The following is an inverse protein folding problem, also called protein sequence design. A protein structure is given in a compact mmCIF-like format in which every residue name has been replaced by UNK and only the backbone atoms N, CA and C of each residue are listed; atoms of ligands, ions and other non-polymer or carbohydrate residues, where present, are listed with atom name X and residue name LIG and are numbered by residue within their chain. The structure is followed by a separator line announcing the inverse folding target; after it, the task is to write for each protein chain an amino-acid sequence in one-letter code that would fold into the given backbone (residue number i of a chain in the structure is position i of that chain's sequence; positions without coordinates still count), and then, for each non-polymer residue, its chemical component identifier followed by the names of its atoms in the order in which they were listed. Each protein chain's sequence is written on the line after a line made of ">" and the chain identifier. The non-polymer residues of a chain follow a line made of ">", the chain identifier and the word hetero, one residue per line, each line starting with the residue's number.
data_IF_670633217001
#
_entry.id   IF_670633217001
#
_cell.length_a   1.000
_cell.length_b   1.000
_cell.length_c   1.000
_cell.angle_alpha   90.00
_cell.angle_beta   90.00
_cell.angle_gamma   90.00
#
_symmetry.space_group_name_H-M   'P 1'
#
loop_
_entity.id
_entity.type
_entity.pdbx_description
1 polymer ?
#
# COMPACT_ATOMS: atom_id res chain seq x y z
N UNK A 1 -6.15 12.70 6.20
CA UNK A 1 -5.69 13.80 4.90
C UNK A 1 -3.94 14.10 4.52
N UNK A 2 -3.34 13.26 3.81
CA UNK A 2 -1.77 13.80 3.58
C UNK A 2 -1.71 13.40 2.50
N UNK A 3 -0.03 14.20 1.84
CA UNK A 3 0.34 13.54 0.42
C UNK A 3 1.63 12.48 1.25
N UNK A 4 1.44 11.74 -0.30
CA UNK A 4 2.43 11.07 0.39
C UNK A 4 4.26 11.04 -0.64
N UNK A 5 5.19 10.62 -0.34
CA UNK A 5 6.35 10.60 -1.34
C UNK A 5 7.39 9.79 -0.58
N UNK A 6 8.04 8.68 -1.27
CA UNK A 6 8.85 7.61 -0.70
C UNK A 6 10.18 7.95 -1.23
N UNK A 7 10.91 7.37 -0.26
CA UNK A 7 12.44 7.49 -0.15
C UNK A 7 13.47 6.47 0.62
N UNK A 8 14.32 6.18 0.53
CA UNK A 8 15.42 5.50 0.85
C UNK A 8 16.60 5.91 1.75
N UNK A 9 16.98 5.22 3.05
CA UNK A 9 17.85 5.26 3.94
C UNK A 9 18.71 4.41 4.57
N UNK A 10 19.90 4.90 5.33
CA UNK A 10 20.75 4.42 6.05
C UNK A 10 20.76 4.46 7.85
N UNK A 11 21.62 4.21 8.18
CA UNK A 11 21.50 3.52 9.84
C UNK A 11 21.32 3.89 11.06
N UNK A 12 20.53 3.73 12.42
CA UNK A 12 21.04 3.79 13.42
C UNK A 12 19.69 3.21 14.75
N UNK A 13 20.01 2.57 15.52
CA UNK A 13 19.51 2.41 16.76
C UNK A 13 18.14 2.62 17.31
N UNK A 14 17.43 1.86 17.85
CA UNK A 14 16.21 1.94 18.87
C UNK A 14 16.20 1.81 19.85
N UNK A 15 14.92 2.64 20.54
CA UNK A 15 14.80 2.61 21.70
C UNK A 15 12.90 2.14 21.65
N UNK A 16 12.36 1.20 22.28
CA UNK A 16 11.41 1.03 22.56
C UNK A 16 10.36 1.26 23.71
N UNK A 17 9.40 2.32 23.85
CA UNK A 17 8.15 2.69 24.50
C UNK A 17 7.08 2.19 24.56
N UNK A 18 6.65 1.05 25.20
CA UNK A 18 5.01 1.13 24.76
C UNK A 18 3.85 1.72 25.31
N UNK A 19 3.03 1.53 25.30
CA UNK A 19 1.87 1.83 26.04
C UNK A 19 0.82 1.53 25.79
N UNK A 20 -0.32 1.26 26.64
CA UNK A 20 -1.61 0.64 26.93
C UNK A 20 -2.72 1.74 27.13
N UNK A 21 -3.84 0.53 26.17
CA UNK A 21 -4.85 1.97 26.09
C UNK A 21 -6.04 1.19 26.90
N UNK A 22 -6.82 1.81 28.07
CA UNK A 22 -8.14 1.02 28.53
C UNK A 22 -9.48 1.37 27.49
N UNK A 23 -10.04 0.33 27.40
CA UNK A 23 -11.27 0.32 26.92
C UNK A 23 -12.56 0.69 27.78
N UNK A 24 -13.60 1.98 27.46
CA UNK A 24 -14.46 2.11 28.17
C UNK A 24 -16.03 1.37 27.44
N UNK A 25 -16.80 0.82 28.71
CA UNK A 25 -17.74 -0.46 28.09
C UNK A 25 -19.07 0.41 27.65
N UNK A 26 -19.28 0.41 25.99
CA UNK A 26 -20.69 1.11 25.73
C UNK A 26 -21.65 0.11 25.47
N UNK A 27 -22.75 0.12 25.70
CA UNK A 27 -23.72 -0.75 25.68
C UNK A 27 -24.67 -1.28 24.22
N UNK A 28 -24.69 -2.37 24.03
CA UNK A 28 -25.01 -2.75 22.30
C UNK A 28 -26.67 -2.83 22.47
N UNK A 29 -26.69 -2.31 21.12
CA UNK A 29 -28.30 -2.26 20.76
C UNK A 29 -27.87 -2.61 19.39
N UNK A 30 -28.49 -4.01 19.36
CA UNK A 30 -29.00 -5.29 18.39
C UNK A 30 -29.18 -4.55 17.14
N UNK A 31 -28.81 -3.82 16.15
CA UNK A 31 -29.39 -3.45 15.00
C UNK A 31 -29.20 -4.42 13.51
N UNK A 32 -30.47 -4.58 13.52
CA UNK A 32 -30.77 -5.75 11.79
C UNK A 32 -30.32 -5.16 10.95
N UNK A 33 -28.99 -6.03 10.27
CA UNK A 33 -28.28 -4.88 9.33
C UNK A 33 -28.47 -6.12 8.40
N UNK A 34 -29.35 -4.92 7.55
CA UNK A 34 -29.77 -5.47 6.31
C UNK A 34 -28.84 -4.93 5.02
N UNK A 35 -28.33 -6.39 4.92
CA UNK A 35 -27.46 -6.36 3.66
C UNK A 35 -27.64 -5.41 2.30
N UNK A 36 -26.61 -4.43 2.24
CA UNK A 36 -26.44 -3.45 1.06
C UNK A 36 -26.07 -4.26 0.05
N UNK A 37 -26.29 -3.95 -1.07
CA UNK A 37 -26.15 -4.82 -2.83
C UNK A 37 -24.86 -4.58 -3.49
N UNK A 38 -24.50 -5.49 -3.48
CA UNK A 38 -23.28 -5.58 -4.42
C UNK A 38 -23.20 -4.79 -5.20
N UNK A 39 -21.95 -3.65 -5.33
CA UNK A 39 -21.60 -3.34 -6.41
C UNK A 39 -20.86 -3.77 -7.74
N UNK A 40 -21.16 -4.36 -8.52
CA UNK A 40 -20.35 -5.20 -9.37
C UNK A 40 -19.61 -4.14 -10.67
N UNK A 41 -20.41 -2.71 -10.93
CA UNK A 41 -19.52 -1.76 -11.47
C UNK A 41 -18.52 -1.22 -11.13
N UNK A 42 -18.44 -0.78 -9.32
CA UNK A 42 -17.23 -0.12 -8.84
C UNK A 42 -16.24 -1.51 -8.60
N UNK A 43 -16.74 -2.38 -8.76
CA UNK A 43 -16.00 -3.94 -8.59
C UNK A 43 -14.77 -4.02 -9.92
N UNK A 44 -15.62 -4.27 -11.30
CA UNK A 44 -14.78 -4.14 -12.63
C UNK A 44 -13.96 -2.99 -12.76
N UNK A 45 -14.52 -1.75 -12.66
CA UNK A 45 -13.66 -0.47 -12.71
C UNK A 45 -12.27 -0.34 -11.65
N UNK A 46 -12.58 -1.15 -10.33
CA UNK A 46 -11.46 -1.31 -9.69
C UNK A 46 -10.34 -2.06 -9.89
N UNK A 47 -11.16 -3.02 -10.19
CA UNK A 47 -9.92 -4.62 -10.53
C UNK A 47 -9.38 -4.64 -12.13
N UNK A 48 -9.91 -3.86 -12.67
CA UNK A 48 -9.59 -3.23 -14.64
C UNK A 48 -8.09 -2.55 -13.82
N UNK A 49 -8.02 -1.77 -13.11
CA UNK A 49 -6.80 -0.76 -13.13
C UNK A 49 -5.31 -1.84 -12.22
N UNK A 50 -5.54 -3.08 -12.10
CA UNK A 50 -4.56 -3.52 -11.57
C UNK A 50 -4.55 -4.74 -12.21
N UNK A 51 -5.24 -4.96 -13.55
CA UNK A 51 -4.89 -6.08 -14.49
C UNK A 51 -3.99 -5.14 -15.74
N UNK A 52 -3.06 -6.20 -15.82
CA UNK A 52 -2.15 -6.22 -16.72
C UNK A 52 -2.22 -6.66 -17.69
N UNK A 53 -2.40 -5.93 -19.32
CA UNK A 53 -2.71 -6.96 -20.41
C UNK A 53 -1.36 -8.38 -20.69
N UNK A 54 -1.83 -9.46 -21.01
CA UNK A 54 -1.42 -10.78 -21.09
C UNK A 54 0.38 -9.87 -21.90
N UNK A 55 1.16 -10.40 -21.08
CA UNK A 55 2.64 -10.15 -21.77
C UNK A 55 2.98 -10.92 -23.11
N UNK A 56 3.19 -10.46 -24.26
CA UNK A 56 3.76 -11.32 -25.67
C UNK A 56 4.83 -11.99 -25.23
N UNK A 57 4.76 -13.55 -25.32
CA UNK A 57 5.58 -14.28 -24.65
C UNK A 57 7.24 -14.10 -25.73
N UNK A 58 7.00 -13.45 -27.17
CA UNK A 58 8.08 -13.10 -28.05
C UNK A 58 8.23 -11.83 -27.89
N UNK A 59 8.14 -10.59 -26.79
CA UNK A 59 8.42 -9.82 -27.18
C UNK A 59 9.75 -10.15 -25.28
N UNK A 60 10.64 -9.41 -25.25
CA UNK A 60 11.56 -9.42 -24.56
C UNK A 60 11.07 -8.67 -23.06
N UNK A 61 11.14 -8.96 -22.08
CA UNK A 61 11.31 -8.72 -21.19
C UNK A 61 12.05 -6.79 -21.07
N UNK A 62 11.13 -5.74 -20.62
CA UNK A 62 11.73 -4.26 -20.33
C UNK A 62 12.68 -4.66 -19.76
N UNK A 63 14.01 -4.09 -19.63
CA UNK A 63 15.04 -4.28 -18.29
C UNK A 63 14.66 -3.78 -17.46
N UNK A 64 14.90 -4.33 -15.87
CA UNK A 64 14.83 -3.32 -15.22
C UNK A 64 15.30 -2.02 -14.73
N UNK A 65 14.27 -1.52 -14.50
CA UNK A 65 14.62 0.22 -13.67
C UNK A 65 15.54 0.12 -12.40
N UNK A 66 16.63 0.78 -12.59
CA UNK A 66 17.40 1.37 -11.62
C UNK A 66 17.16 1.98 -10.54
N UNK A 67 16.98 1.76 -9.34
CA UNK A 67 16.32 2.68 -8.11
C UNK A 67 17.72 2.57 -7.27
N UNK A 68 18.18 3.98 -7.26
CA UNK A 68 19.48 3.99 -6.18
C UNK A 68 18.79 4.85 -4.68
N UNK A 69 19.70 4.48 -3.72
CA UNK A 69 19.18 5.39 -2.87
C UNK A 69 19.17 6.68 -2.99
N UNK A 70 17.71 7.24 -2.04
CA UNK A 70 17.04 8.49 -2.05
C UNK A 70 16.25 8.83 -3.59
N UNK A 71 16.41 8.06 -4.60
CA UNK A 71 15.68 8.37 -5.56
C UNK A 71 13.95 8.18 -4.92
N UNK A 72 13.33 9.29 -5.41
CA UNK A 72 12.04 9.28 -5.12
C UNK A 72 11.36 8.31 -6.72
N UNK A 73 10.77 7.02 -6.47
CA UNK A 73 9.85 6.55 -7.15
C UNK A 73 8.48 6.81 -7.13
N UNK A 74 8.18 7.95 -6.76
CA UNK A 74 6.81 8.24 -6.47
C UNK A 74 6.49 9.63 -5.68
N UNK A 75 5.77 10.72 -6.21
CA UNK A 75 5.38 12.00 -6.11
C UNK A 75 4.21 12.39 -6.29
N UNK A 76 3.14 13.28 -5.64
CA UNK A 76 2.37 14.14 -6.15
C UNK A 76 3.07 15.00 -6.91
N UNK A 77 2.29 15.31 -8.55
CA UNK A 77 2.63 16.14 -9.50
C UNK A 77 2.63 17.48 -8.96
N UNK A 78 1.69 18.12 -7.95
CA UNK A 78 1.98 19.33 -7.14
C UNK A 78 3.02 19.60 -6.20
N UNK A 79 3.67 18.72 -5.61
CA UNK A 79 4.80 18.31 -5.30
C UNK A 79 6.07 18.87 -6.50
N UNK A 80 6.29 17.78 -7.38
CA UNK A 80 7.19 17.71 -7.99
C UNK A 80 7.25 17.47 -9.70
N UNK A 81 6.70 18.40 -10.06
CA UNK A 81 5.80 18.47 -12.03
C UNK A 81 7.03 18.04 -12.61
N UNK A 82 8.20 17.87 -12.56
CA UNK A 82 9.47 17.12 -13.23
C UNK A 82 9.43 16.02 -12.76
N UNK A 83 8.75 15.14 -11.40
CA UNK A 83 9.09 13.85 -11.49
C UNK A 83 8.82 12.80 -12.27
N UNK A 84 9.07 12.03 -12.72
CA UNK A 84 8.98 10.82 -13.16
C UNK A 84 8.00 9.69 -12.83
N UNK A 85 7.25 9.73 -11.97
CA UNK A 85 6.46 8.87 -11.54
C UNK A 85 6.18 7.47 -11.87
N UNK A 86 6.94 6.67 -11.39
CA UNK A 86 7.00 5.19 -12.13
C UNK A 86 5.89 4.46 -12.05
N UNK A 87 4.62 4.85 -11.37
CA UNK A 87 3.34 4.08 -11.35
C UNK A 87 2.50 5.44 -10.60
N UNK A 88 1.02 5.07 -10.65
CA UNK A 88 -0.07 5.71 -9.92
C UNK A 88 -0.49 4.59 -8.91
N UNK A 89 -0.95 5.26 -8.32
CA UNK A 89 -2.12 4.73 -6.56
C UNK A 89 -3.71 4.85 -7.49
N UNK A 90 -4.10 3.45 -7.07
CA UNK A 90 -5.28 3.30 -7.11
C UNK A 90 -5.70 2.33 -5.91
N UNK A 91 -7.29 2.96 -5.63
CA UNK A 91 -7.72 2.71 -4.72
C UNK A 91 -8.52 0.71 -4.77
N UNK A 92 -7.56 0.29 -3.61
CA UNK A 92 -8.26 -1.51 -3.62
C UNK A 92 -9.04 -1.83 -2.06
N UNK A 93 -10.12 -1.17 -2.47
CA UNK A 93 -11.29 -1.74 -1.06
C UNK A 93 -12.14 -3.10 -1.20
N UNK A 94 -12.71 -3.17 -0.15
CA UNK A 94 -13.19 -4.69 0.19
C UNK A 94 -14.17 -5.10 -1.00
N UNK A 95 -15.05 -4.37 -1.76
CA UNK A 95 -15.57 -4.36 -2.99
C UNK A 95 -16.12 -5.62 -3.38
N UNK A 96 -14.90 -6.64 -3.32
CA UNK A 96 -14.98 -7.92 -3.98
C UNK A 96 -15.93 -9.16 -2.38
N UNK A 97 -16.26 -8.85 -1.72
CA UNK A 97 -16.61 -9.62 -1.34
C UNK A 97 -18.17 -9.13 -0.36
N UNK A 98 -18.92 -7.94 -1.29
CA UNK A 98 -19.79 -6.98 -1.08
C UNK A 98 -19.77 -5.68 0.02
N UNK A 99 -17.97 -5.52 0.40
CA UNK A 99 -18.11 -4.71 1.15
C UNK A 99 -18.41 -2.75 0.99
N UNK A 100 -18.79 -1.85 1.50
CA UNK A 100 -19.30 -0.83 1.37
C UNK A 100 -18.36 -0.26 1.59
N UNK A 101 -16.69 -0.05 1.65
CA UNK A 101 -16.09 0.45 2.22
C UNK A 101 -15.61 1.25 0.84
N UNK A 102 -15.37 2.93 0.95
CA UNK A 102 -15.02 4.00 -0.19
C UNK A 102 -13.82 4.28 0.13
N UNK A 103 -12.71 4.37 -0.72
CA UNK A 103 -11.73 5.42 -0.85
C UNK A 103 -11.52 5.65 -2.28
N UNK A 104 -10.79 7.20 -2.03
CA UNK A 104 -10.30 7.85 -3.01
C UNK A 104 -9.22 8.19 -2.53
N UNK A 105 -7.70 8.14 -3.67
CA UNK A 105 -6.71 9.17 -3.96
C UNK A 105 -6.71 9.85 -5.12
N UNK A 106 -6.35 11.07 -5.02
CA UNK A 106 -5.73 12.21 -5.73
C UNK A 106 -4.30 11.96 -6.22
N UNK A 107 -3.80 11.59 -7.19
CA UNK A 107 -2.15 11.21 -7.99
C UNK A 107 -2.15 12.97 -7.96
N UNK A 108 -2.41 13.95 -8.31
CA UNK A 108 -1.59 15.37 -8.03
C UNK A 108 -1.57 15.90 -7.13
N UNK A 109 -2.17 15.36 -5.92
CA UNK A 109 -2.16 16.22 -4.33
C UNK A 109 -1.29 15.01 -3.24
N UNK A 110 -1.34 13.94 -3.66
CA UNK A 110 -1.48 12.70 -2.88
C UNK A 110 -2.47 12.09 -1.86
N UNK A 111 -3.53 13.14 -1.77
CA UNK A 111 -5.00 13.09 -0.55
C UNK A 111 -5.33 11.46 -0.93
N UNK A 112 -4.62 10.88 -0.23
CA UNK A 112 -6.26 9.62 0.14
C UNK A 112 -7.41 9.63 1.59
N UNK A 113 -8.31 9.47 1.14
CA UNK A 113 -9.25 9.90 2.01
C UNK A 113 -10.45 8.77 1.78
N UNK A 114 -11.16 8.14 2.84
CA UNK A 114 -12.30 7.60 2.82
C UNK A 114 -13.08 7.04 3.66
N UNK A 115 -13.86 6.54 3.51
CA UNK A 115 -14.81 5.84 4.84
C UNK A 115 -14.85 4.20 4.86
N UNK A 116 -14.45 3.83 5.85
CA UNK A 116 -14.08 2.29 6.71
C UNK A 116 -15.57 2.23 6.96
N UNK A 117 -16.22 1.17 6.50
CA UNK A 117 -17.61 0.42 6.73
C UNK A 117 -17.09 -1.18 7.63
N UNK A 118 -18.26 -1.43 8.25
CA UNK A 118 -18.00 -2.70 9.05
C UNK A 118 -19.42 -3.36 8.56
N UNK A 119 -20.06 -2.76 7.94
CA UNK A 119 -21.47 -3.24 7.18
C UNK A 119 -20.90 -4.84 5.91
N UNK A 120 -21.59 -5.71 5.95
CA UNK A 120 -20.84 -6.76 5.32
C UNK A 120 -19.99 -7.84 5.88
N UNK A 121 -19.90 -7.58 6.71
CA UNK A 121 -18.70 -8.89 7.52
C UNK A 121 -17.59 -8.13 7.97
N UNK A 122 -17.48 -6.85 8.03
CA UNK A 122 -16.18 -6.28 8.36
C UNK A 122 -15.93 -4.92 6.66
N UNK A 123 -14.46 -4.99 6.87
CA UNK A 123 -14.55 -3.93 5.67
C UNK A 123 -13.01 -3.43 6.18
N UNK A 124 -12.23 -3.03 5.02
CA UNK A 124 -10.63 -2.37 4.72
C UNK A 124 -11.08 -1.07 3.37
N UNK A 125 -10.00 -0.20 3.50
CA UNK A 125 -9.42 0.66 2.11
C UNK A 125 -8.42 0.26 2.13
N UNK A 126 -7.91 0.90 1.16
CA UNK A 126 -6.72 0.58 0.50
C UNK A 126 -6.46 1.11 -0.60
N UNK A 127 -4.82 1.59 -0.57
CA UNK A 127 -4.37 1.85 -2.12
C UNK A 127 -3.18 1.17 -2.95
N UNK A 128 -3.35 0.72 -3.65
CA UNK A 128 -2.12 0.08 -4.30
C UNK A 128 -1.49 0.77 -6.00
N UNK A 129 -0.51 0.39 -6.50
CA UNK A 129 0.08 0.73 -7.26
C UNK A 129 -0.47 0.48 -8.66
N UNK A 130 -0.55 1.17 -9.82
CA UNK A 130 -0.56 0.57 -11.04
C UNK A 130 0.47 -0.89 -11.33
N UNK A 131 0.22 -1.44 -12.45
CA UNK A 131 1.16 -2.29 -12.86
C UNK A 131 2.34 -1.64 -13.08
N UNK A 132 3.57 -1.72 -12.76
CA UNK A 132 4.87 -0.90 -13.55
C UNK A 132 5.46 -1.89 -14.33
N UNK A 133 5.35 -1.18 -15.70
CA UNK A 133 5.36 -1.47 -16.81
C UNK A 133 7.59 -2.15 -16.95
N UNK A 134 8.11 -2.01 -16.05
CA UNK A 134 9.66 -2.36 -15.67
C UNK A 134 9.68 -3.10 -14.45
N UNK A 135 10.10 -3.72 -13.97
CA UNK A 135 10.69 -4.34 -12.65
C UNK A 135 11.46 -3.57 -12.18
N UNK A 136 11.53 -2.50 -10.51
CA UNK A 136 12.62 -1.81 -10.16
C UNK A 136 13.31 -2.88 -9.85
N UNK A 137 14.84 -2.69 -9.78
CA UNK A 137 15.88 -2.83 -9.63
C UNK A 137 16.32 -1.72 -8.36
N UNK A 138 15.99 -1.94 -6.98
CA UNK A 138 16.36 -1.71 -5.65
C UNK A 138 17.22 -2.67 -4.83
N UNK A 139 17.79 -3.67 -5.67
CA UNK A 139 19.27 -4.22 -4.86
C UNK A 139 20.02 -3.55 -4.13
N UNK A 140 20.31 -2.32 -4.26
CA UNK A 140 20.92 -1.33 -3.45
C UNK A 140 20.57 -0.58 -2.86
N UNK A 141 19.17 -0.62 -2.51
CA UNK A 141 18.26 -0.16 -1.23
C UNK A 141 17.69 -1.09 -0.21
N UNK A 142 18.06 -0.61 0.81
CA UNK A 142 17.42 -1.16 2.29
C UNK A 142 16.52 -1.29 2.37
N UNK A 143 15.54 -0.79 1.44
CA UNK A 143 14.29 -0.54 2.05
C UNK A 143 13.43 0.65 1.51
N UNK A 144 12.38 0.84 1.77
CA UNK A 144 11.47 1.99 1.20
C UNK A 144 11.47 3.26 2.50
N UNK A 145 10.88 4.59 2.63
CA UNK A 145 10.35 5.45 3.09
C UNK A 145 9.21 6.08 3.01
N UNK A 146 8.23 6.14 3.73
CA UNK A 146 7.01 7.00 3.39
C UNK A 146 7.06 8.50 3.84
N UNK A 147 6.83 9.43 3.98
CA UNK A 147 6.71 10.43 4.10
C UNK A 147 5.10 10.96 3.82
N UNK A 148 4.36 10.98 5.29
CA UNK A 148 2.78 11.21 5.37
C UNK A 148 2.84 12.74 5.63
N UNK A 149 1.77 13.31 4.58
CA UNK A 149 1.93 14.61 5.28
C UNK A 149 0.29 14.80 6.38
N UNK A 150 0.64 14.12 7.26
CA UNK A 150 -0.06 14.19 8.41
C UNK A 150 -1.07 12.64 8.82
N UNK A 151 -1.72 12.56 9.96
CA UNK A 151 -2.39 11.23 9.98
C UNK A 151 -3.26 11.25 11.43
N UNK A 152 -3.87 10.52 11.09
CA UNK A 152 -5.26 9.96 12.39
C UNK A 152 -4.45 9.21 13.03
N UNK A 153 -3.12 8.50 13.16
CA UNK A 153 -3.01 7.32 14.50
C UNK A 153 -2.89 6.55 13.75
N UNK A 154 -4.05 5.86 13.01
CA UNK A 154 -3.93 4.53 12.67
C UNK A 154 -2.96 3.35 11.88
N UNK A 155 -2.49 1.98 12.27
CA UNK A 155 -2.11 1.33 11.53
C UNK A 155 -2.35 0.98 10.68
N UNK A 156 -1.71 0.73 9.69
CA UNK A 156 -1.69 0.22 8.39
C UNK A 156 -0.85 -0.87 8.01
N UNK A 157 -0.84 -2.03 6.67
CA UNK A 157 -0.39 -2.58 6.55
C UNK A 157 0.45 -2.39 4.80
N UNK A 158 1.39 -1.98 5.30
CA UNK A 158 2.37 -1.70 4.36
C UNK A 158 2.64 -3.04 3.34
N UNK A 159 2.46 -3.49 1.88
CA UNK A 159 3.14 -4.02 1.11
C UNK A 159 3.60 -4.14 -0.34
N UNK A 160 4.99 -4.76 -0.03
CA UNK A 160 5.85 -4.75 -1.15
C UNK A 160 5.92 -5.69 -2.70
N UNK A 161 5.93 -5.95 -3.84
CA UNK A 161 5.80 -7.12 -4.15
C UNK A 161 6.66 -7.32 -5.00
N UNK A 162 7.47 -8.77 -5.14
CA UNK A 162 8.42 -8.88 -6.30
C UNK A 162 8.36 -9.33 -7.53
N UNK A 163 6.95 -10.00 -7.54
CA UNK A 163 6.27 -10.59 -8.95
C UNK A 163 5.23 -9.75 -9.26
N UNK A 164 4.74 -10.07 -10.40
CA UNK A 164 3.75 -9.71 -10.71
C UNK A 164 2.66 -10.65 -10.70
N UNK A 165 2.96 -12.20 -10.13
CA UNK A 165 1.63 -12.94 -9.93
C UNK A 165 0.36 -12.35 -9.27
N UNK A 166 -1.12 -12.79 -9.47
CA UNK A 166 -2.15 -12.18 -8.93
C UNK A 166 -2.13 -12.25 -7.59
N UNK A 167 -1.54 -13.78 -7.15
CA UNK A 167 -1.88 -14.74 -5.87
C UNK A 167 0.07 -14.79 -5.69
N UNK A 168 0.66 -14.15 -6.15
CA UNK A 168 2.30 -13.82 -5.82
C UNK A 168 2.30 -13.37 -4.06
N UNK A 169 3.52 -13.89 -4.01
CA UNK A 169 3.89 -13.71 -2.03
C UNK A 169 3.62 -12.14 -2.17
N UNK A 170 3.45 -11.73 -0.82
CA UNK A 170 3.23 -10.13 -0.54
C UNK A 170 3.96 -10.53 0.69
N UNK A 171 5.24 -9.10 0.84
CA UNK A 171 6.43 -8.58 1.67
C UNK A 171 5.67 -7.81 2.18
N UNK A 172 4.91 -7.97 3.72
CA UNK A 172 4.25 -6.90 4.10
C UNK A 172 5.16 -6.69 5.77
N UNK A 173 5.02 -5.31 6.18
CA UNK A 173 5.13 -4.69 7.41
C UNK A 173 3.69 -3.77 7.83
N UNK A 174 3.80 -3.95 9.10
CA UNK A 174 2.75 -2.86 9.80
C UNK A 174 3.54 -1.82 10.19
N UNK A 175 2.55 -0.67 10.00
CA UNK A 175 3.35 0.79 10.59
C UNK A 175 2.15 1.61 11.16
N UNK A 176 2.59 2.31 12.13
CA UNK A 176 1.36 3.34 13.09
C UNK A 176 1.47 4.84 12.08
N UNK A 177 0.40 5.18 11.40
CA UNK A 177 0.48 6.73 11.03
C UNK A 177 0.75 7.75 11.90
N UNK A 178 2.07 8.56 11.40
CA UNK A 178 2.08 10.15 12.33
C UNK A 178 0.55 10.91 12.64
N UNK A 179 0.64 11.07 13.89
CA UNK A 179 -0.56 11.41 14.25
C UNK A 179 -0.56 13.40 14.59
N UNK A 180 -1.61 13.92 13.51
CA UNK A 180 -1.75 15.25 13.46
C UNK A 180 -1.16 15.78 12.52
N UNK A 181 -1.12 17.00 12.51
CA UNK A 181 -1.12 17.59 11.16
C UNK A 181 0.49 17.72 10.93
N UNK A 182 1.36 17.68 11.41
CA UNK A 182 3.26 17.71 11.32
C UNK A 182 3.72 16.33 10.68
N UNK A 183 2.43 15.62 10.44
CA UNK A 183 3.15 14.00 9.46
C UNK A 183 4.38 13.55 10.40
N UNK A 184 5.05 13.14 9.21
CA UNK A 184 6.18 12.12 9.73
C UNK A 184 6.22 11.32 8.48
N UNK A 185 7.58 10.50 8.60
CA UNK A 185 8.35 9.39 7.90
C UNK A 185 8.49 8.16 8.33
N UNK A 186 7.93 7.53 7.66
CA UNK A 186 7.75 5.60 8.01
C UNK A 186 8.73 5.32 7.13
N UNK A 187 9.43 3.85 8.06
CA UNK A 187 10.51 3.70 7.06
C UNK A 187 9.89 1.75 7.16
N UNK A 188 10.61 1.50 6.24
CA UNK A 188 10.05 -0.04 5.81
C UNK A 188 11.23 -0.87 5.39
N UNK A 189 12.23 -1.08 5.97
CA UNK A 189 13.68 -2.10 5.57
C UNK A 189 12.74 -3.49 4.50
N UNK A 190 13.22 -3.95 4.15
CA UNK A 190 12.93 -5.10 3.52
C UNK A 190 14.05 -6.05 3.90
N UNK A 191 14.73 -5.99 4.98
CA UNK A 191 14.50 -7.53 6.11
C UNK A 191 14.29 -7.57 7.01
N UNK A 192 12.59 -6.32 7.48
CA UNK A 192 11.68 -6.52 8.46
C UNK A 192 10.30 -7.20 7.99
N UNK A 193 10.33 -7.35 6.43
CA UNK A 193 9.25 -7.68 5.40
C UNK A 193 8.96 -9.54 5.94
N UNK A 194 7.12 -9.79 6.22
CA UNK A 194 6.78 -10.57 6.38
C UNK A 194 6.23 -11.44 5.39
N UNK A 195 7.10 -12.48 4.64
CA UNK A 195 6.07 -13.11 3.46
C UNK A 195 5.07 -13.82 3.48
N UNK A 196 4.19 -13.23 2.69
CA UNK A 196 2.53 -13.35 2.94
C UNK A 196 1.88 -14.02 1.69
N UNK A 197 0.76 -14.92 1.96
CA UNK A 197 -0.20 -15.16 1.14
C UNK A 197 -1.67 -15.34 1.75
N UNK A 198 -2.47 -14.53 1.07
CA UNK A 198 -3.52 -14.82 1.47
C UNK A 198 -4.14 -14.62 3.41
N UNK A 199 -2.77 -13.58 3.50
CA UNK A 199 -2.68 -13.26 5.10
C UNK A 199 -1.81 -14.46 5.65
N UNK A 200 -1.97 -15.79 5.10
CA UNK A 200 -0.92 -16.54 5.93
C UNK A 200 0.77 -16.33 5.80
N UNK A 201 1.47 -16.56 6.94
CA UNK A 201 2.87 -15.93 6.68
C UNK A 201 3.58 -17.54 6.12
N UNK A 202 4.69 -17.51 5.16
CA UNK A 202 5.17 -18.65 4.41
C UNK A 202 6.99 -18.32 4.67
N UNK A 203 7.50 -19.19 5.44
CA UNK A 203 8.56 -18.40 5.56
C UNK A 203 9.69 -19.65 4.76
N UNK A 204 10.62 -18.98 4.61
CA UNK A 204 11.80 -19.59 3.67
C UNK A 204 11.84 -18.66 2.34
N UNK A 205 11.15 -18.38 1.73
CA UNK A 205 10.74 -16.85 1.33
C UNK A 205 12.24 -16.07 0.87
N UNK A 206 12.40 -15.65 -0.02
CA UNK A 206 13.61 -14.48 -0.28
C UNK A 206 13.38 -13.43 -1.04
N UNK A 207 13.02 -12.25 -0.64
CA UNK A 207 12.72 -10.88 -0.98
C UNK A 207 13.86 -10.46 -2.67
N UNK A 208 13.14 -10.75 -3.38
CA UNK A 208 13.99 -10.43 -4.86
C UNK A 208 14.12 -8.67 -4.85
N UNK A 209 14.77 -8.20 -4.05
CA UNK A 209 14.35 -6.52 -4.09
C UNK A 209 15.44 -5.99 -5.84
N UNK A 210 16.02 -7.30 -6.16
CA UNK A 210 15.92 -6.36 -8.10
C UNK A 210 15.11 -6.72 -9.22
N UNK A 211 13.78 -6.98 -8.94
CA UNK A 211 12.43 -7.24 -8.92
C UNK A 211 11.23 -6.78 -8.38
N UNK A 212 11.13 -5.47 -8.15
CA UNK A 212 9.92 -4.89 -7.27
C UNK A 212 8.97 -4.37 -8.16
N UNK A 213 7.95 -4.99 -8.10
CA UNK A 213 6.54 -4.88 -9.17
C UNK A 213 5.53 -4.07 -8.63
N UNK A 214 5.32 -3.89 -7.40
CA UNK A 214 4.56 -2.81 -6.83
C UNK A 214 4.32 -2.81 -5.32
N UNK A 215 3.49 -2.02 -4.91
CA UNK A 215 3.45 -0.91 -3.27
C UNK A 215 2.00 -1.55 -3.50
N UNK A 216 1.52 -1.57 -2.57
CA UNK A 216 0.30 -1.12 -1.52
C UNK A 216 0.36 -1.12 0.50
N UNK A 217 -0.78 0.23 0.55
CA UNK A 217 -0.90 0.56 1.68
C UNK A 217 -2.80 0.13 1.94
#
# INVERSE_FOLDING_TARGET
>A
VGAFGLKSLPPWRFLRHGFVSTQAKGTSETESSVRQPWDVLRFARQSSRFVSLPKNPFLPSAPPKIVRPGDVVWSPSSSSPSALNMFQWAPLDDVVMGGVSFSIIDNGTGQWRGTVSTANSGGFVGVRSTPIGNPLDMSRCKGIEIVLRGGDGRRFKAVVRDSDEFNGVCWTSSFDAPCGKKGGTVRLPFKQQVPTIFARTVPGKTFRAGNVMGFQL
#
